data_IF_877942584513
#
_entry.id   IF_877942584513
#
_cell.length_a   1.000
_cell.length_b   1.000
_cell.length_c   1.000
_cell.angle_alpha   90.00
_cell.angle_beta   90.00
_cell.angle_gamma   90.00
#
_symmetry.space_group_name_H-M   'P 1'
#
loop_
_entity.id
_entity.type
_entity.pdbx_description
1 polymer ?
#
# COMPACT_ATOMS: atom_id res chain seq x y z
N UNK A 1 -113.04 -33.83 -38.43
CA UNK A 1 -112.03 -34.17 -37.07
C UNK A 1 -110.92 -32.98 -36.89
N UNK A 2 -111.32 -32.13 -36.20
CA UNK A 2 -110.44 -32.39 -34.71
C UNK A 2 -108.77 -32.41 -35.26
N UNK A 3 -107.84 -30.89 -34.35
CA UNK A 3 -107.86 -30.36 -33.35
C UNK A 3 -106.64 -28.96 -33.51
N UNK A 4 -106.87 -27.79 -33.04
CA UNK A 4 -105.80 -27.13 -32.10
C UNK A 4 -104.66 -27.17 -31.94
N UNK A 5 -103.68 -26.08 -32.45
CA UNK A 5 -102.35 -25.33 -31.17
C UNK A 5 -102.10 -24.93 -32.32
N UNK A 6 -101.36 -23.78 -31.96
CA UNK A 6 -100.45 -22.85 -30.92
C UNK A 6 -98.79 -23.59 -30.90
N UNK A 7 -98.13 -22.91 -31.00
CA UNK A 7 -96.12 -23.28 -31.26
C UNK A 7 -95.62 -21.94 -30.85
N UNK A 8 -95.23 -21.93 -29.59
CA UNK A 8 -94.59 -20.65 -28.89
C UNK A 8 -93.25 -20.47 -29.49
N UNK A 9 -93.35 -18.89 -29.40
CA UNK A 9 -92.05 -18.26 -29.60
C UNK A 9 -91.11 -18.45 -28.77
N UNK A 10 -90.32 -18.97 -28.17
CA UNK A 10 -89.16 -19.46 -27.27
C UNK A 10 -87.79 -18.10 -27.61
N UNK A 11 -87.62 -18.06 -26.43
CA UNK A 11 -86.62 -16.81 -26.13
C UNK A 11 -85.26 -17.53 -26.22
N UNK A 12 -84.81 -18.08 -27.47
CA UNK A 12 -83.28 -18.61 -27.26
C UNK A 12 -82.21 -17.52 -26.68
N UNK A 13 -81.83 -17.43 -25.04
CA UNK A 13 -80.88 -16.88 -24.72
C UNK A 13 -79.50 -17.79 -24.83
N UNK A 14 -78.98 -17.02 -25.72
CA UNK A 14 -77.21 -16.77 -26.40
C UNK A 14 -76.15 -16.92 -24.89
N UNK A 15 -75.88 -17.92 -24.33
CA UNK A 15 -74.67 -18.13 -23.51
C UNK A 15 -73.49 -17.68 -24.27
N UNK A 16 -73.16 -16.32 -23.66
CA UNK A 16 -71.76 -15.95 -24.22
C UNK A 16 -70.35 -16.92 -23.25
N UNK A 17 -69.05 -17.66 -23.73
CA UNK A 17 -68.61 -18.35 -23.04
C UNK A 17 -67.89 -17.19 -22.47
N UNK A 18 -67.90 -17.81 -21.29
CA UNK A 18 -66.84 -17.07 -20.22
C UNK A 18 -65.40 -17.17 -20.54
N UNK A 19 -64.51 -16.04 -20.92
CA UNK A 19 -63.22 -16.04 -21.17
C UNK A 19 -62.70 -15.87 -20.13
N UNK A 20 -62.06 -17.37 -19.42
CA UNK A 20 -61.08 -17.56 -18.42
C UNK A 20 -60.04 -16.76 -18.72
N UNK A 21 -59.73 -15.60 -17.75
CA UNK A 21 -57.95 -15.08 -17.77
C UNK A 21 -57.07 -16.10 -17.64
N UNK A 22 -55.88 -16.22 -18.71
CA UNK A 22 -55.28 -16.38 -19.11
C UNK A 22 -54.27 -16.84 -17.77
N UNK A 23 -53.16 -17.46 -17.55
CA UNK A 23 -51.88 -17.60 -16.66
C UNK A 23 -51.38 -16.07 -16.31
N UNK A 24 -51.17 -15.64 -15.72
CA UNK A 24 -50.54 -13.95 -15.34
C UNK A 24 -49.23 -14.20 -15.28
N UNK A 25 -48.61 -13.45 -16.16
CA UNK A 25 -47.79 -13.74 -16.53
C UNK A 25 -46.13 -13.20 -15.14
N UNK A 26 -45.62 -13.96 -14.81
CA UNK A 26 -45.36 -13.57 -13.30
C UNK A 26 -44.05 -12.08 -14.09
N UNK A 27 -44.76 -10.76 -13.52
CA UNK A 27 -43.74 -9.58 -13.52
C UNK A 27 -42.67 -9.97 -13.26
N UNK A 28 -41.86 -10.23 -13.96
CA UNK A 28 -40.05 -9.91 -13.84
C UNK A 28 -39.60 -8.89 -12.93
N UNK A 29 -39.49 -9.26 -11.43
CA UNK A 29 -38.90 -7.89 -10.85
C UNK A 29 -37.30 -7.29 -11.60
N UNK A 30 -37.47 -6.02 -11.96
CA UNK A 30 -35.93 -5.70 -12.98
C UNK A 30 -34.97 -5.69 -11.72
N UNK A 31 -33.81 -6.13 -12.18
CA UNK A 31 -32.68 -6.63 -11.51
C UNK A 31 -32.70 -4.65 -11.18
N UNK A 32 -32.17 -5.02 -9.16
CA UNK A 32 -32.20 -3.64 -8.45
C UNK A 32 -30.67 -3.24 -9.04
N UNK A 33 -30.63 -2.23 -10.12
CA UNK A 33 -29.41 -1.37 -9.92
C UNK A 33 -28.40 -1.53 -8.93
N UNK A 34 -27.13 -2.36 -8.56
CA UNK A 34 -26.56 -2.03 -7.76
C UNK A 34 -25.93 -0.49 -8.13
N UNK A 35 -25.46 0.33 -7.16
CA UNK A 35 -24.94 2.05 -7.45
C UNK A 35 -23.87 1.36 -7.48
N UNK A 36 -23.31 1.06 -9.33
CA UNK A 36 -21.52 1.71 -9.61
C UNK A 36 -20.97 2.71 -8.70
N UNK A 37 -20.05 2.39 -7.51
CA UNK A 37 -19.33 2.82 -7.03
C UNK A 37 -18.61 4.05 -7.85
N UNK A 38 -18.95 5.17 -8.16
CA UNK A 38 -18.39 6.47 -8.90
C UNK A 38 -17.12 6.32 -8.69
N UNK A 39 -16.20 5.66 -8.97
CA UNK A 39 -14.62 6.01 -8.71
C UNK A 39 -14.44 7.09 -9.11
N UNK A 40 -14.17 8.17 -7.82
CA UNK A 40 -13.63 9.85 -8.62
C UNK A 40 -12.85 9.69 -9.28
N UNK A 41 -12.74 10.73 -10.44
CA UNK A 41 -11.38 10.31 -11.38
C UNK A 41 -10.07 11.05 -10.10
N UNK A 42 -9.44 10.71 -9.93
CA UNK A 42 -8.04 10.54 -9.34
C UNK A 42 -7.29 12.26 -9.73
N UNK A 43 -7.60 13.24 -9.14
CA UNK A 43 -7.33 14.58 -9.26
C UNK A 43 -5.86 14.59 -8.78
N UNK A 44 -5.22 13.62 -8.23
CA UNK A 44 -4.06 13.38 -8.01
C UNK A 44 -3.41 12.43 -9.01
N UNK A 45 -1.84 12.34 -8.46
CA UNK A 45 -1.52 11.43 -9.39
C UNK A 45 -1.72 9.83 -9.08
N UNK A 46 -1.51 9.51 -10.21
CA UNK A 46 -1.48 7.72 -9.50
C UNK A 46 -0.18 7.41 -9.26
N UNK A 47 -0.35 6.84 -7.67
CA UNK A 47 1.05 6.02 -7.31
C UNK A 47 0.47 4.36 -6.55
N UNK A 48 -0.56 4.28 -6.95
CA UNK A 48 -0.63 2.46 -6.76
C UNK A 48 0.06 1.72 -7.60
N UNK A 49 0.19 0.70 -7.06
CA UNK A 49 0.58 -0.13 -7.69
C UNK A 49 2.40 -1.21 -6.89
N UNK A 50 2.92 -1.91 -7.15
CA UNK A 50 4.08 -2.36 -7.74
C UNK A 50 5.56 -1.68 -7.79
N UNK A 51 6.17 -1.38 -6.95
CA UNK A 51 7.54 -0.97 -7.64
C UNK A 51 8.69 -1.64 -6.95
N UNK A 52 9.72 -1.55 -7.90
CA UNK A 52 11.28 -1.95 -7.44
C UNK A 52 12.47 -0.77 -7.21
N UNK A 53 12.83 -0.53 -6.52
CA UNK A 53 13.47 0.56 -7.03
C UNK A 53 15.16 0.41 -6.22
N UNK A 54 16.37 1.04 -6.33
CA UNK A 54 17.71 1.46 -5.47
C UNK A 54 17.27 3.05 -4.88
N UNK A 55 18.52 2.79 -3.95
CA UNK A 55 18.62 4.08 -3.16
C UNK A 55 20.06 4.22 -2.81
N UNK A 56 21.12 5.28 -2.39
CA UNK A 56 21.93 5.60 -2.43
C UNK A 56 22.43 6.80 -1.03
N UNK A 57 22.64 6.93 -0.58
CA UNK A 57 23.19 7.54 0.96
C UNK A 57 24.24 7.92 1.99
N UNK A 58 23.55 8.40 2.55
CA UNK A 58 24.80 8.69 4.05
C UNK A 58 24.01 8.14 5.17
N UNK A 59 24.86 7.78 5.92
CA UNK A 59 24.49 6.94 7.63
C UNK A 59 25.37 7.59 8.50
N UNK A 60 24.53 8.45 9.46
CA UNK A 60 25.50 8.78 10.57
C UNK A 60 24.85 7.67 11.71
N UNK A 61 26.17 7.68 12.46
CA UNK A 61 25.49 6.64 13.70
C UNK A 61 26.42 7.10 14.73
N UNK A 62 25.36 7.32 15.85
CA UNK A 62 26.53 8.25 17.42
C UNK A 62 25.60 7.08 18.46
N UNK A 63 26.34 6.95 19.43
CA UNK A 63 25.99 6.52 20.79
C UNK A 63 25.68 7.61 21.83
N UNK A 64 24.56 7.72 23.03
CA UNK A 64 24.88 8.61 24.20
C UNK A 64 26.05 7.90 24.70
N UNK A 65 26.57 9.28 25.13
CA UNK A 65 28.59 9.50 25.42
C UNK A 65 29.28 9.43 24.42
N UNK A 66 28.98 9.40 23.41
CA UNK A 66 30.21 9.50 22.38
C UNK A 66 31.08 8.30 22.12
N UNK A 67 30.38 7.30 22.98
CA UNK A 67 31.45 5.96 22.57
C UNK A 67 31.48 4.89 21.68
N UNK A 68 30.38 5.59 20.49
CA UNK A 68 30.55 5.21 19.03
C UNK A 68 30.17 6.24 18.33
N UNK A 69 30.61 6.05 17.41
CA UNK A 69 30.85 7.48 16.40
C UNK A 69 30.98 7.04 14.82
N UNK A 70 29.96 7.32 14.05
CA UNK A 70 30.57 6.30 12.68
C UNK A 70 29.19 6.54 11.66
N UNK A 71 30.45 7.28 10.48
CA UNK A 71 29.81 7.76 9.16
C UNK A 71 29.84 7.49 7.94
N UNK A 72 29.20 7.15 7.09
CA UNK A 72 29.53 6.39 5.53
C UNK A 72 28.16 6.25 4.48
N UNK A 73 29.05 5.51 3.58
CA UNK A 73 27.73 5.58 2.08
C UNK A 73 26.82 3.95 2.55
N UNK A 74 25.53 4.44 2.30
CA UNK A 74 24.82 3.35 2.23
C UNK A 74 24.13 3.12 1.26
N UNK A 75 23.79 1.93 0.36
CA UNK A 75 22.85 1.79 -0.31
C UNK A 75 22.62 0.37 -0.89
N UNK A 76 21.22 0.57 -1.21
CA UNK A 76 20.48 -0.93 -1.42
C UNK A 76 19.45 -0.56 -2.42
N UNK A 77 18.74 -1.87 -2.42
CA UNK A 77 17.63 -2.49 -3.50
C UNK A 77 16.27 -2.34 -2.52
N UNK A 78 14.93 -1.83 -3.23
CA UNK A 78 14.04 -1.64 -2.61
C UNK A 78 12.88 -2.56 -2.93
N UNK A 79 12.23 -2.98 -2.63
CA UNK A 79 10.85 -3.16 -3.67
C UNK A 79 9.28 -3.28 -2.03
N UNK A 80 7.98 -2.74 -2.90
CA UNK A 80 6.99 -2.23 -2.23
C UNK A 80 5.87 -2.41 -2.74
N UNK A 81 4.50 -2.25 -2.38
CA UNK A 81 3.84 -2.09 -2.80
C UNK A 81 2.99 -0.69 -2.36
N UNK A 82 2.03 0.01 -3.14
CA UNK A 82 1.27 1.41 -2.37
C UNK A 82 -0.27 1.03 -2.60
N UNK A 83 -1.23 1.55 -1.88
CA UNK A 83 -2.64 1.62 -2.34
C UNK A 83 -2.63 3.34 -2.15
N UNK A 84 -3.33 3.55 -4.08
CA UNK A 84 -3.87 5.08 -3.89
C UNK A 84 -4.80 4.87 -3.39
N UNK A 85 -5.40 5.83 -2.57
CA UNK A 85 -6.68 6.34 -2.08
C UNK A 85 -7.18 7.57 -2.38
N UNK A 86 -7.00 8.43 -3.82
CA UNK A 86 -7.36 9.26 -4.13
C UNK A 86 -6.48 10.72 -3.44
N UNK A 87 -6.24 10.76 -2.33
CA UNK A 87 -5.60 11.73 -1.72
C UNK A 87 -4.27 11.72 -0.69
N UNK A 88 -4.88 10.17 -0.11
CA UNK A 88 -3.66 9.42 0.37
C UNK A 88 -2.99 8.10 -0.06
N UNK A 89 -2.26 8.14 0.22
CA UNK A 89 -1.01 6.89 -0.70
C UNK A 89 -0.73 6.45 0.82
N UNK A 90 -1.32 4.78 0.57
CA UNK A 90 -0.65 3.75 1.80
C UNK A 90 0.54 2.92 1.24
N UNK A 91 1.39 2.35 1.98
CA UNK A 91 2.11 1.43 1.52
C UNK A 91 3.45 0.92 2.05
N UNK A 92 3.77 -0.10 1.99
CA UNK A 92 4.94 -1.49 2.34
C UNK A 92 5.73 -1.14 1.56
N UNK A 93 7.15 -1.53 2.31
CA UNK A 93 8.30 -1.65 1.39
C UNK A 93 9.56 -2.45 2.28
N UNK A 94 9.84 -3.43 1.58
CA UNK A 94 10.88 -4.02 2.18
C UNK A 94 12.36 -3.25 1.29
N UNK A 95 13.33 -3.26 2.62
CA UNK A 95 14.83 -2.39 1.90
C UNK A 95 15.66 -3.75 2.26
N UNK A 96 16.62 -3.83 1.68
CA UNK A 96 17.76 -4.36 1.29
C UNK A 96 18.72 -3.80 1.09
N UNK A 97 20.10 -3.00 2.02
CA UNK A 97 21.37 -2.25 2.18
C UNK A 97 22.25 -2.84 2.46
N UNK A 98 23.29 -2.67 1.64
CA UNK A 98 24.21 -2.35 2.18
C UNK A 98 25.66 -1.41 2.93
N UNK A 99 25.67 -1.18 3.69
CA UNK A 99 26.25 -0.33 4.25
C UNK A 99 27.74 -0.19 4.67
N UNK A 100 28.45 0.17 3.52
CA UNK A 100 30.25 0.43 4.02
C UNK A 100 30.61 1.56 4.98
N UNK A 101 30.11 1.20 6.53
CA UNK A 101 30.23 2.15 7.05
C UNK A 101 31.40 1.49 7.94
N UNK A 102 32.41 2.11 8.32
CA UNK A 102 33.77 2.06 8.69
C UNK A 102 33.68 2.13 10.24
N UNK A 103 33.43 1.32 10.96
CA UNK A 103 33.97 2.20 12.67
C UNK A 103 35.48 2.92 13.10
N UNK A 104 35.39 3.46 13.29
CA UNK A 104 36.67 4.17 13.74
C UNK A 104 37.67 3.49 14.63
N UNK A 105 38.90 3.32 14.71
CA UNK A 105 39.59 2.48 15.31
C UNK A 105 39.88 0.49 14.72
N UNK A 106 39.10 0.51 13.40
CA UNK A 106 39.65 -0.58 13.09
C UNK A 106 38.78 -2.34 12.91
N UNK A 107 37.57 -2.06 14.12
CA UNK A 107 37.05 -2.94 14.63
C UNK A 107 35.87 -3.71 13.89
N UNK A 108 35.85 -3.55 12.81
CA UNK A 108 33.88 -3.73 12.31
C UNK A 108 33.88 -3.57 11.26
N UNK A 109 32.69 -3.81 10.43
CA UNK A 109 31.79 -3.38 9.18
C UNK A 109 30.79 -3.78 9.61
N UNK A 110 29.72 -2.56 9.25
CA UNK A 110 28.15 -3.10 9.34
C UNK A 110 28.28 -3.55 7.86
N UNK A 111 27.76 -4.58 7.40
CA UNK A 111 27.30 -5.78 6.50
C UNK A 111 26.21 -5.46 5.56
N UNK A 112 25.13 -5.64 6.56
CA UNK A 112 23.75 -5.54 5.79
C UNK A 112 22.66 -5.00 6.69
N UNK A 113 21.82 -3.98 6.27
CA UNK A 113 20.32 -3.59 6.86
C UNK A 113 19.81 -3.78 5.98
N UNK A 114 18.70 -5.17 6.48
CA UNK A 114 16.96 -5.40 6.09
C UNK A 114 16.35 -3.73 6.80
N UNK A 115 14.95 -3.84 6.52
CA UNK A 115 14.34 -2.77 6.91
C UNK A 115 12.72 -3.11 6.26
N UNK A 116 11.85 -3.14 7.28
CA UNK A 116 10.69 -3.52 6.40
C UNK A 116 9.45 -2.17 6.83
N UNK A 117 9.19 -1.47 6.19
CA UNK A 117 8.89 -0.45 5.99
C UNK A 117 7.38 0.05 5.67
N UNK A 118 6.31 0.71 6.83
CA UNK A 118 5.12 1.30 6.71
C UNK A 118 5.03 2.73 5.92
N UNK A 119 4.58 3.29 5.10
CA UNK A 119 4.01 4.24 4.17
C UNK A 119 3.17 4.89 4.23
N UNK A 120 2.95 6.38 4.63
CA UNK A 120 1.70 7.04 4.61
C UNK A 120 2.36 8.54 4.10
N UNK A 121 1.14 9.12 3.17
CA UNK A 121 1.76 10.02 2.48
C UNK A 121 0.30 10.53 1.83
N UNK A 122 0.16 11.77 1.20
CA UNK A 122 -0.37 12.99 0.79
C UNK A 122 -0.41 13.06 -0.86
N UNK A 123 -0.82 12.46 -1.84
CA UNK A 123 -0.99 12.67 -2.72
C UNK A 123 -1.13 13.97 -3.66
N UNK A 124 -0.03 15.12 -3.65
CA UNK A 124 -0.16 16.23 -4.56
C UNK A 124 -0.18 16.66 -6.02
N UNK A 125 -0.46 15.53 -7.03
CA UNK A 125 -0.21 15.10 -8.13
C UNK A 125 0.66 14.14 -8.50
N UNK A 126 1.44 14.97 -8.91
CA UNK A 126 3.20 14.58 -9.47
C UNK A 126 3.99 14.36 -7.94
N UNK A 127 4.26 15.16 -6.96
CA UNK A 127 4.60 14.79 -5.76
C UNK A 127 3.99 13.99 -4.77
N UNK A 128 4.71 13.25 -4.17
CA UNK A 128 4.00 12.31 -2.73
C UNK A 128 4.71 12.67 -2.03
N UNK A 129 4.57 13.36 -0.78
CA UNK A 129 5.26 13.83 0.63
C UNK A 129 4.59 12.52 1.57
N UNK A 130 5.17 11.97 2.06
CA UNK A 130 5.00 10.83 3.19
C UNK A 130 5.84 10.57 3.99
N UNK A 131 5.51 9.89 5.08
CA UNK A 131 6.09 9.79 6.11
C UNK A 131 6.70 7.69 6.33
N UNK A 132 7.17 7.78 7.24
CA UNK A 132 7.69 6.05 7.25
C UNK A 132 8.13 5.60 8.34
N UNK A 133 7.30 4.48 9.57
CA UNK A 133 8.28 3.73 10.31
C UNK A 133 8.03 2.74 10.15
N UNK A 134 8.72 1.57 10.94
CA UNK A 134 9.04 0.25 10.67
C UNK A 134 9.90 -0.28 11.43
N UNK A 135 10.40 -1.57 11.50
CA UNK A 135 11.36 -2.19 12.11
C UNK A 135 12.40 -2.57 11.22
N UNK A 136 13.88 -2.19 11.98
CA UNK A 136 14.69 -2.66 11.06
C UNK A 136 16.19 -3.52 12.06
N UNK A 137 16.53 -4.14 10.82
CA UNK A 137 17.26 -5.69 11.63
C UNK A 137 18.57 -5.28 11.08
N UNK A 138 19.94 -5.32 11.33
CA UNK A 138 20.64 -4.79 11.27
C UNK A 138 21.72 -5.95 11.51
N UNK A 139 22.92 -6.47 10.55
CA UNK A 139 23.71 -7.66 11.18
C UNK A 139 25.43 -6.55 11.17
N UNK A 140 25.82 -6.72 11.91
CA UNK A 140 27.09 -6.18 11.96
C UNK A 140 28.23 -7.37 12.53
N UNK A 141 29.66 -7.81 11.50
CA UNK A 141 30.41 -8.28 11.87
C UNK A 141 31.40 -7.54 13.00
N UNK A 142 31.66 -7.73 14.26
CA UNK A 142 32.84 -7.22 14.83
C UNK A 142 33.90 -8.56 15.30
N UNK A 143 35.14 -8.11 14.93
CA UNK A 143 36.15 -9.01 15.87
C UNK A 143 36.04 -10.82 15.76
N UNK A 144 34.90 -10.57 13.85
CA UNK A 144 34.82 -12.38 13.73
C UNK A 144 33.96 -12.98 14.62
N UNK A 145 33.19 -12.15 15.55
CA UNK A 145 31.53 -12.51 15.60
C UNK A 145 30.58 -11.55 14.65
N UNK A 146 29.45 -12.26 14.78
CA UNK A 146 28.07 -12.04 13.83
C UNK A 146 27.35 -11.98 15.26
N UNK A 147 27.14 -9.71 15.38
CA UNK A 147 26.14 -9.41 16.22
C UNK A 147 24.86 -9.23 15.64
N UNK A 148 23.65 -9.24 15.65
CA UNK A 148 22.41 -8.68 14.74
C UNK A 148 21.55 -8.40 15.98
N UNK A 149 20.90 -7.54 15.59
CA UNK A 149 19.47 -6.70 16.48
C UNK A 149 18.60 -5.94 15.89
N UNK A 150 17.52 -5.94 16.39
CA UNK A 150 16.10 -5.35 15.50
C UNK A 150 15.78 -3.99 16.24
N UNK A 151 15.76 -3.22 15.62
CA UNK A 151 15.10 -1.53 15.79
C UNK A 151 13.95 -1.59 15.64
N UNK A 152 13.92 0.14 15.85
CA UNK A 152 12.55 0.82 15.30
C UNK A 152 12.97 2.05 14.39
N UNK A 153 12.59 2.49 13.44
CA UNK A 153 12.53 3.87 13.21
C UNK A 153 11.22 4.67 12.44
N UNK A 154 11.70 5.95 12.36
CA UNK A 154 10.47 6.70 11.88
C UNK A 154 10.85 7.76 10.74
N UNK A 155 10.65 8.31 9.71
CA UNK A 155 11.30 9.22 9.22
C UNK A 155 9.86 10.19 8.00
N UNK A 156 10.68 10.98 6.97
CA UNK A 156 10.29 11.39 6.19
C UNK A 156 10.47 11.03 4.97
N UNK A 157 9.43 11.25 3.49
CA UNK A 157 10.36 11.13 2.11
C UNK A 157 9.31 11.75 1.19
N UNK A 158 10.31 12.26 0.07
CA UNK A 158 9.75 12.77 -0.95
C UNK A 158 9.81 12.26 -2.39
N UNK A 159 8.82 12.01 -2.82
CA UNK A 159 8.77 10.72 -4.32
C UNK A 159 8.04 12.15 -5.79
N UNK A 160 8.62 11.83 -6.34
CA UNK A 160 8.34 12.38 -7.56
C UNK A 160 8.57 12.24 -8.53
N UNK A 161 7.16 12.16 -9.37
CA UNK A 161 6.83 11.41 -10.75
C UNK A 161 7.43 11.73 -11.36
N UNK A 162 8.67 11.17 -12.37
CA UNK A 162 9.06 11.85 -13.49
C UNK A 162 8.49 11.52 -14.79
N UNK A 163 7.77 9.97 -14.65
CA UNK A 163 6.47 9.90 -15.43
C UNK A 163 6.26 9.12 -15.08
N UNK A 164 5.40 7.88 -15.99
CA UNK A 164 4.05 7.11 -15.08
C UNK A 164 4.81 6.05 -14.44
N UNK A 165 5.77 5.55 -14.63
CA UNK A 165 6.93 4.66 -13.91
C UNK A 165 7.87 4.98 -13.42
N UNK A 166 8.33 5.76 -13.67
CA UNK A 166 9.73 5.98 -12.89
C UNK A 166 9.38 7.58 -11.86
N UNK A 167 9.71 6.95 -10.84
CA UNK A 167 9.64 8.28 -9.40
C UNK A 167 11.25 8.44 -9.39
N UNK A 168 11.64 9.54 -8.40
CA UNK A 168 12.75 9.57 -7.63
C UNK A 168 12.36 10.54 -6.80
N UNK A 169 12.95 10.70 -5.94
CA UNK A 169 12.82 11.02 -4.48
C UNK A 169 14.16 10.98 -3.35
N UNK A 170 13.46 11.33 -1.90
CA UNK A 170 14.35 11.39 -0.98
C UNK A 170 14.09 10.77 0.68
N UNK A 171 14.73 10.38 1.33
CA UNK A 171 13.58 9.90 2.95
C UNK A 171 15.08 10.19 3.50
N UNK A 172 15.04 10.47 4.68
CA UNK A 172 15.44 10.98 5.76
C UNK A 172 14.74 10.41 7.11
N UNK A 173 15.42 9.03 7.35
CA UNK A 173 15.48 8.16 8.66
C UNK A 173 15.72 8.28 9.92
N UNK A 174 15.26 8.32 10.99
CA UNK A 174 15.68 8.32 12.46
C UNK A 174 15.52 6.90 12.89
N UNK A 175 16.91 6.10 13.57
CA UNK A 175 16.40 5.08 13.65
C UNK A 175 16.94 4.67 15.48
N UNK A 176 16.59 3.95 15.79
CA UNK A 176 16.70 3.65 17.53
C UNK A 176 16.81 2.29 17.61
N UNK A 177 17.70 1.88 18.20
CA UNK A 177 18.21 0.61 18.60
C UNK A 177 18.38 0.46 20.00
N UNK A 178 17.06 -0.15 20.69
CA UNK A 178 17.08 -0.25 22.27
C UNK A 178 17.88 -1.08 22.67
N UNK A 179 19.00 -1.27 23.43
CA UNK A 179 19.60 -2.01 24.61
C UNK A 179 20.70 -3.00 23.33
N UNK A 180 21.40 -1.93 22.28
CA UNK A 180 22.62 -2.22 21.90
C UNK A 180 23.48 -3.18 22.48
N UNK A 181 23.99 -4.59 22.37
CA UNK A 181 24.56 -5.26 22.93
C UNK A 181 24.74 -5.61 24.07
N UNK A 182 22.99 -5.28 24.87
CA UNK A 182 22.67 -5.41 26.17
C UNK A 182 23.56 -5.10 27.49
N UNK A 183 23.94 -4.05 26.72
CA UNK A 183 24.75 -2.87 27.60
C UNK A 183 23.97 -1.73 28.97
N UNK A 184 22.65 -1.58 28.07
CA UNK A 184 22.31 0.09 28.54
C UNK A 184 22.14 1.06 27.92
N UNK A 185 22.74 1.31 26.78
CA UNK A 185 23.20 2.19 25.92
C UNK A 185 21.95 2.40 24.66
N UNK A 186 21.82 3.44 24.36
CA UNK A 186 20.86 3.42 23.31
C UNK A 186 21.59 4.14 22.30
N UNK A 187 21.50 3.75 21.32
CA UNK A 187 22.05 3.76 19.76
C UNK A 187 21.34 4.80 18.57
N UNK A 188 21.17 5.77 18.36
CA UNK A 188 20.72 6.68 17.45
C UNK A 188 21.63 6.66 15.91
N UNK A 189 20.55 6.33 15.05
CA UNK A 189 21.42 6.30 13.73
C UNK A 189 20.48 7.24 12.62
N UNK A 190 21.05 7.84 11.84
CA UNK A 190 20.52 8.75 11.24
C UNK A 190 20.38 8.36 9.61
N UNK A 191 19.89 8.59 8.78
CA UNK A 191 19.74 7.79 7.35
C UNK A 191 19.27 8.89 6.40
N UNK A 192 20.16 9.45 5.49
CA UNK A 192 19.44 10.48 4.22
C UNK A 192 20.26 9.56 3.03
N UNK A 193 19.02 9.32 2.40
CA UNK A 193 18.99 8.90 1.12
C UNK A 193 18.12 9.42 -0.76
N UNK A 194 18.89 8.95 -1.37
CA UNK A 194 18.46 9.46 -3.07
C UNK A 194 17.91 8.03 -2.87
N UNK A 195 16.43 7.99 -3.23
CA UNK A 195 16.11 6.74 -4.44
C UNK A 195 15.56 6.92 -5.62
N UNK A 196 15.64 5.66 -6.65
CA UNK A 196 14.42 5.39 -7.84
C UNK A 196 13.79 4.40 -7.95
N UNK A 197 12.67 4.53 -8.25
CA UNK A 197 11.85 3.33 -8.62
C UNK A 197 10.91 2.95 -9.65
N UNK A 198 10.97 1.96 -10.32
CA UNK A 198 10.32 1.70 -11.40
C UNK A 198 8.94 0.98 -11.07
N UNK A 199 7.87 1.58 -11.41
CA UNK A 199 6.39 0.78 -10.97
C UNK A 199 6.34 0.15 -12.31
N UNK A 200 5.55 -0.97 -12.04
CA UNK A 200 5.02 -1.99 -12.74
C UNK A 200 3.40 -1.79 -13.18
#
# INVERSE_FOLDING_TARGET
MKRYAAALVGSMMLAAPALAGGPATPVAEAPVAVPVAVVAPSLGGDWGGAYVGGHLGYADVGSSGNVIEGNGAIGGLQAGYRWDLGTAVLGAELDASLADVGFDGGNGKLDNVARLKLQAGYDMGRTLVYATAGGAYADAKVNGASLSDTGYFGGLGVDYAVNDKWTVGGELLAHKFNDFDGSGVDADATTATIRANFRF
#
